data_IF_419394080960
#
_entry.id   IF_419394080960
#
_cell.length_a   1.000
_cell.length_b   1.000
_cell.length_c   1.000
_cell.angle_alpha   90.00
_cell.angle_beta   90.00
_cell.angle_gamma   90.00
#
_symmetry.space_group_name_H-M   'P 1'
#
loop_
_entity.id
_entity.type
_entity.pdbx_description
1 polymer ?
#
# COMPACT_ATOMS: atom_id res chain seq x y z
N UNK A 1 22.48 27.59 0.11
CA UNK A 1 22.01 26.89 1.52
C UNK A 1 22.01 27.13 3.02
N UNK A 2 21.15 27.66 3.57
CA UNK A 2 21.74 27.24 4.94
C UNK A 2 22.41 26.55 5.74
N UNK A 3 23.21 26.68 6.29
CA UNK A 3 24.06 25.83 7.16
C UNK A 3 23.24 25.13 8.00
N UNK A 4 22.53 23.94 8.04
CA UNK A 4 22.12 23.44 9.28
C UNK A 4 23.10 23.47 10.48
N UNK A 5 22.42 23.98 11.57
CA UNK A 5 23.08 23.88 12.52
C UNK A 5 23.23 22.31 13.33
N UNK A 6 24.33 22.30 14.14
CA UNK A 6 24.25 20.80 14.72
C UNK A 6 23.36 20.40 15.45
N UNK A 7 23.07 21.40 16.40
CA UNK A 7 21.64 21.08 17.41
C UNK A 7 20.19 21.12 16.42
N UNK A 8 20.09 21.61 15.01
CA UNK A 8 19.01 21.14 14.54
C UNK A 8 18.61 19.84 13.97
N UNK A 9 20.35 19.22 13.18
CA UNK A 9 20.12 17.75 13.12
C UNK A 9 20.32 16.68 14.15
N UNK A 10 20.56 16.44 15.32
CA UNK A 10 20.41 16.75 16.22
C UNK A 10 18.65 16.56 17.14
N UNK A 11 18.07 17.20 17.39
CA UNK A 11 17.01 17.54 17.24
C UNK A 11 15.92 16.48 16.23
N UNK A 12 16.30 16.72 15.05
CA UNK A 12 15.86 16.18 13.91
C UNK A 12 15.76 14.58 14.23
N UNK A 13 16.66 14.15 14.61
CA UNK A 13 17.55 12.51 14.74
C UNK A 13 16.49 12.35 16.11
N UNK A 14 16.81 12.68 16.87
CA UNK A 14 15.64 12.42 18.37
C UNK A 14 14.52 12.70 18.05
N UNK A 15 13.98 13.27 17.30
CA UNK A 15 12.60 13.44 16.61
C UNK A 15 12.32 12.23 16.30
N UNK A 16 12.72 11.76 15.04
CA UNK A 16 12.95 11.04 14.28
C UNK A 16 12.93 9.41 14.99
N UNK A 17 13.74 9.26 16.33
CA UNK A 17 13.73 7.93 16.36
C UNK A 17 12.28 7.74 17.77
N UNK A 18 11.71 8.82 18.75
CA UNK A 18 10.80 8.75 19.52
C UNK A 18 9.43 8.45 18.39
N UNK A 19 9.41 9.37 17.63
CA UNK A 19 8.33 9.15 16.31
C UNK A 19 7.90 7.92 15.55
N UNK A 20 9.26 6.91 15.43
CA UNK A 20 9.02 5.92 15.17
C UNK A 20 8.73 4.98 15.62
N UNK A 21 9.53 4.94 16.86
CA UNK A 21 9.10 4.08 18.04
C UNK A 21 7.43 4.10 18.36
N UNK A 22 6.95 5.64 18.52
CA UNK A 22 5.62 6.24 18.82
C UNK A 22 4.74 5.22 17.80
N UNK A 23 5.02 5.35 16.47
CA UNK A 23 4.11 5.67 15.45
C UNK A 23 4.21 3.67 15.53
N UNK A 24 5.20 2.83 15.62
CA UNK A 24 5.54 1.30 15.71
C UNK A 24 4.86 0.63 16.93
N UNK A 25 4.29 1.46 18.01
CA UNK A 25 3.33 0.67 18.94
C UNK A 25 2.14 0.85 18.48
N UNK A 26 1.77 2.04 18.01
CA UNK A 26 0.30 2.60 17.35
C UNK A 26 0.64 1.24 16.57
N UNK A 27 1.17 1.48 15.00
CA UNK A 27 0.56 0.24 14.08
C UNK A 27 0.41 -0.77 14.25
N UNK A 28 1.08 -1.41 15.45
CA UNK A 28 0.60 -2.63 15.52
C UNK A 28 -0.23 -3.32 15.95
N UNK A 29 -1.20 -2.26 16.70
CA UNK A 29 -2.14 -2.26 17.15
C UNK A 29 -3.43 -2.25 16.61
N UNK A 30 -2.94 -1.38 15.11
CA UNK A 30 -4.17 -0.54 14.28
C UNK A 30 -3.62 -1.50 12.28
N UNK A 31 -3.36 -2.22 12.43
CA UNK A 31 -2.26 -2.81 11.30
C UNK A 31 -3.37 -4.00 10.79
N UNK A 32 -3.86 -4.40 11.72
CA UNK A 32 -5.30 -5.49 10.92
C UNK A 32 -6.17 -4.73 10.28
N UNK A 33 -6.57 -4.08 11.08
CA UNK A 33 -8.04 -3.13 10.97
C UNK A 33 -8.23 -2.28 9.86
N UNK A 34 -6.83 -1.84 8.84
CA UNK A 34 -5.89 -1.01 8.50
C UNK A 34 -5.77 -1.81 6.77
N UNK A 35 -5.25 -2.84 7.10
CA UNK A 35 -4.87 -4.26 6.18
C UNK A 35 -6.51 -4.59 5.79
N UNK A 36 -7.47 -5.18 6.52
CA UNK A 36 -8.46 -5.60 6.03
C UNK A 36 -9.80 -4.44 5.49
N UNK A 37 -9.66 -3.27 5.63
CA UNK A 37 -9.80 -2.25 5.07
C UNK A 37 -9.75 -1.75 3.60
N UNK A 38 -8.16 -1.28 3.73
CA UNK A 38 -7.61 -1.37 2.43
C UNK A 38 -7.53 -2.71 1.49
N UNK A 39 -7.84 -3.90 1.96
CA UNK A 39 -7.90 -4.89 0.87
C UNK A 39 -8.97 -5.28 0.20
N UNK A 40 -10.14 -5.10 1.46
CA UNK A 40 -11.32 -5.05 0.86
C UNK A 40 -12.00 -4.09 -0.04
N UNK A 41 -11.45 -2.90 0.19
CA UNK A 41 -11.96 -1.43 -0.90
C UNK A 41 -11.23 -1.90 -2.34
N UNK A 42 -9.58 -2.25 -2.15
CA UNK A 42 -8.93 -2.79 -3.54
C UNK A 42 -9.59 -4.19 -4.55
N UNK A 43 -10.31 -5.21 -3.37
CA UNK A 43 -11.05 -6.21 -4.35
C UNK A 43 -12.27 -5.87 -4.91
N UNK A 44 -12.83 -4.80 -3.86
CA UNK A 44 -14.22 -4.65 -4.19
C UNK A 44 -14.01 -3.75 -5.86
N UNK A 45 -12.66 -2.88 -6.04
CA UNK A 45 -12.61 -2.27 -7.59
C UNK A 45 -12.09 -3.55 -8.89
N UNK A 46 -11.60 -4.68 -7.69
CA UNK A 46 -10.99 -5.44 -8.86
C UNK A 46 -12.29 -6.09 -9.31
N UNK A 47 -12.86 -6.52 -8.53
CA UNK A 47 -14.34 -6.99 -8.82
C UNK A 47 -14.64 -6.56 -9.45
N UNK A 48 -15.38 -5.27 -9.67
CA UNK A 48 -15.75 -4.29 -10.93
C UNK A 48 -15.24 -4.80 -12.13
N UNK A 49 -14.07 -4.16 -12.04
CA UNK A 49 -13.32 -4.46 -13.12
C UNK A 49 -13.36 -5.95 -13.93
N UNK A 50 -13.21 -6.75 -13.06
CA UNK A 50 -13.29 -8.15 -13.60
C UNK A 50 -14.12 -8.77 -14.01
N UNK A 51 -15.51 -7.78 -13.54
CA UNK A 51 -17.25 -8.81 -13.32
C UNK A 51 -16.66 -10.22 -12.60
N UNK A 52 -16.59 -9.68 -11.65
CA UNK A 52 -16.46 -11.19 -10.46
C UNK A 52 -17.34 -10.48 -9.41
N UNK A 53 -17.64 -11.31 -8.20
CA UNK A 53 -18.59 -11.29 -7.17
C UNK A 53 -17.65 -11.36 -6.12
N UNK A 54 -17.44 -10.64 -4.52
CA UNK A 54 -16.92 -11.37 -3.42
C UNK A 54 -17.95 -12.22 -2.84
N UNK A 55 -17.45 -12.90 -2.58
CA UNK A 55 -18.32 -14.30 -1.53
C UNK A 55 -17.71 -14.30 -0.61
N UNK A 56 -16.54 -14.02 0.13
CA UNK A 56 -16.45 -13.86 1.69
C UNK A 56 -15.02 -13.11 1.45
N UNK A 57 -14.45 -12.43 2.67
CA UNK A 57 -13.40 -11.90 3.41
C UNK A 57 -13.10 -11.85 4.66
N UNK A 58 -11.79 -13.07 4.65
CA UNK A 58 -11.78 -13.93 5.78
C UNK A 58 -10.19 -13.05 6.47
N UNK A 59 -9.95 -12.51 7.33
CA UNK A 59 -8.66 -12.03 8.24
C UNK A 59 -8.06 -13.37 8.87
N UNK A 60 -6.79 -13.76 8.23
CA UNK A 60 -6.00 -14.92 9.68
C UNK A 60 -5.04 -14.20 9.78
N UNK A 61 -4.63 -13.84 11.10
CA UNK A 61 -3.19 -12.97 11.16
C UNK A 61 -2.75 -11.53 9.83
N UNK A 62 -1.74 -12.46 9.29
CA UNK A 62 -1.41 -10.90 8.29
C UNK A 62 -1.64 -11.26 6.97
N UNK A 63 -2.76 -11.64 6.93
CA UNK A 63 -3.31 -12.48 5.69
C UNK A 63 -4.85 -12.02 5.56
N UNK A 64 -4.94 -11.36 4.76
CA UNK A 64 -6.49 -11.37 3.92
C UNK A 64 -6.71 -12.44 3.30
N UNK A 65 -7.76 -12.88 3.31
CA UNK A 65 -7.76 -13.79 1.99
C UNK A 65 -9.42 -13.41 1.57
N UNK A 66 -9.23 -12.64 0.18
CA UNK A 66 -10.70 -12.89 -0.36
C UNK A 66 -10.70 -13.90 -1.65
N UNK A 67 -12.16 -13.76 -1.28
CA UNK A 67 -12.65 -15.38 -2.16
C UNK A 67 -13.90 -14.53 -3.07
N UNK A 68 -13.38 -14.91 -4.65
CA UNK A 68 -13.76 -14.08 -5.75
C UNK A 68 -14.87 -15.23 -6.61
N UNK A 69 -15.77 -14.82 -6.80
CA UNK A 69 -16.86 -16.00 -7.81
C UNK A 69 -17.28 -15.30 -9.04
N UNK A 70 -16.42 -16.29 -10.25
CA UNK A 70 -16.46 -15.63 -11.56
C UNK A 70 -18.21 -15.74 -12.12
N UNK A 71 -19.24 -15.40 -11.15
CA UNK A 71 -20.91 -15.30 -11.25
C UNK A 71 -21.40 -15.58 -12.90
N UNK A 72 -20.73 -14.76 -13.62
CA UNK A 72 -20.85 -14.88 -15.08
C UNK A 72 -20.58 -16.42 -16.18
N UNK A 73 -19.86 -16.69 -15.26
CA UNK A 73 -19.14 -17.70 -15.73
C UNK A 73 -19.50 -19.51 -14.95
N UNK A 74 -19.14 -19.32 -14.19
CA UNK A 74 -19.51 -20.07 -13.30
C UNK A 74 -19.83 -20.14 -11.81
N UNK A 75 -20.96 -20.02 -11.18
CA UNK A 75 -21.02 -20.15 -9.59
C UNK A 75 -20.24 -20.62 -8.90
N UNK A 76 -20.29 -21.84 -8.86
CA UNK A 76 -19.83 -23.11 -8.40
C UNK A 76 -18.02 -23.28 -8.04
N UNK A 77 -17.39 -21.94 -8.68
CA UNK A 77 -15.89 -21.90 -8.87
C UNK A 77 -15.76 -20.62 -7.68
N UNK A 78 -14.84 -21.08 -6.84
CA UNK A 78 -14.24 -20.11 -5.51
C UNK A 78 -12.74 -20.01 -5.93
N UNK A 79 -12.77 -19.04 -6.04
CA UNK A 79 -11.11 -18.07 -6.51
C UNK A 79 -10.17 -17.67 -4.67
N UNK A 80 -9.75 -18.43 -4.39
CA UNK A 80 -9.42 -17.60 -3.02
C UNK A 80 -7.81 -17.04 -3.50
N UNK A 81 -7.86 -15.56 -3.23
CA UNK A 81 -6.70 -14.46 -3.25
C UNK A 81 -6.12 -14.50 -2.04
N UNK A 82 -4.85 -14.71 -1.44
CA UNK A 82 -4.57 -14.11 0.13
C UNK A 82 -3.51 -13.52 -0.22
N UNK A 83 -3.82 -12.32 0.28
CA UNK A 83 -3.22 -10.39 0.29
C UNK A 83 -2.45 -10.67 1.41
N UNK A 84 -1.01 -10.60 1.63
CA UNK A 84 -0.40 -10.26 2.79
C UNK A 84 -0.20 -9.02 3.36
N UNK A 85 -0.97 -8.38 4.35
CA UNK A 85 -0.77 -6.84 4.95
C UNK A 85 0.34 -6.89 5.21
N UNK A 86 1.22 -7.00 5.86
CA UNK A 86 2.53 -6.94 6.32
C UNK A 86 3.55 -6.57 5.19
N UNK A 87 3.41 -6.98 3.98
CA UNK A 87 3.84 -6.35 3.00
C UNK A 87 3.97 -5.37 2.55
N UNK A 88 3.07 -4.84 2.19
CA UNK A 88 3.13 -3.13 2.28
C UNK A 88 2.84 -1.94 3.19
N UNK A 89 2.37 -3.06 4.65
CA UNK A 89 1.90 -1.96 5.51
C UNK A 89 3.00 -1.83 6.40
N UNK A 90 4.48 -2.48 6.50
CA UNK A 90 5.34 -2.53 7.31
C UNK A 90 6.53 -1.37 7.30
N UNK A 91 6.09 -0.56 5.94
CA UNK A 91 6.87 1.01 5.96
C UNK A 91 6.07 2.11 6.50
N UNK A 92 4.69 1.71 6.92
CA UNK A 92 3.88 3.08 7.47
C UNK A 92 4.22 3.86 8.93
N UNK A 93 4.86 3.27 9.80
CA UNK A 93 5.58 3.64 11.23
C UNK A 93 6.84 4.48 10.28
N UNK A 94 7.93 3.89 9.17
CA UNK A 94 8.63 4.53 8.97
C UNK A 94 8.53 5.92 8.20
N UNK A 95 7.70 5.93 7.25
CA UNK A 95 6.71 6.83 6.67
C UNK A 95 6.03 8.18 8.06
N UNK A 96 5.54 7.56 8.74
CA UNK A 96 5.34 8.61 9.74
C UNK A 96 6.31 9.17 10.55
N UNK A 97 7.09 8.51 10.72
CA UNK A 97 8.28 8.82 11.52
C UNK A 97 8.99 10.24 10.49
N UNK A 98 8.97 9.78 9.15
CA UNK A 98 10.15 10.95 8.74
C UNK A 98 9.42 11.70 8.45
N UNK A 99 8.00 11.94 7.98
CA UNK A 99 6.96 13.24 8.54
C UNK A 99 7.25 14.16 9.38
N UNK A 100 7.37 13.52 10.65
CA UNK A 100 7.12 14.29 12.00
C UNK A 100 8.81 14.44 11.98
N UNK A 101 9.41 14.05 11.50
CA UNK A 101 11.12 14.59 11.39
C UNK A 101 11.21 16.28 10.79
N UNK A 102 10.62 15.81 9.46
CA UNK A 102 10.49 16.76 8.52
C UNK A 102 9.69 17.84 8.88
N UNK A 103 8.91 17.92 10.16
CA UNK A 103 7.95 18.74 10.49
C UNK A 103 8.82 20.16 10.74
N UNK A 104 10.08 20.34 11.25
CA UNK A 104 10.55 21.09 11.53
C UNK A 104 10.71 22.31 10.27
N UNK A 105 11.18 21.80 9.16
CA UNK A 105 11.50 22.40 8.12
C UNK A 105 10.15 22.44 7.30
N UNK A 106 9.13 21.42 6.96
CA UNK A 106 8.06 22.28 6.20
C UNK A 106 7.13 23.06 6.91
N UNK A 107 6.38 24.16 5.97
CA UNK A 107 5.59 25.04 5.85
C UNK A 107 3.95 23.89 5.78
N UNK A 108 2.47 25.09 6.33
CA UNK A 108 1.51 24.50 5.79
C UNK A 108 1.60 22.71 6.29
N UNK A 109 2.04 22.91 6.98
CA UNK A 109 1.85 21.39 8.31
C UNK A 109 0.63 20.15 8.26
N UNK A 110 -0.19 21.17 8.47
CA UNK A 110 -1.47 20.24 8.07
C UNK A 110 -1.62 19.56 6.85
N UNK A 111 -1.60 20.53 5.38
CA UNK A 111 -2.14 19.88 4.50
C UNK A 111 -0.64 19.33 3.60
N UNK A 112 0.52 18.99 4.18
CA UNK A 112 1.46 18.37 3.89
C UNK A 112 0.84 16.77 4.83
N UNK A 113 0.99 17.13 6.06
CA UNK A 113 0.85 15.61 6.37
C UNK A 113 -0.47 14.88 5.74
N UNK A 114 -1.56 15.62 5.95
CA UNK A 114 -2.89 15.04 4.62
C UNK A 114 -2.38 14.42 3.20
N UNK A 115 -1.53 15.38 2.57
CA UNK A 115 -1.04 14.84 1.45
C UNK A 115 -0.51 13.77 1.30
N UNK A 116 0.22 13.65 2.82
CA UNK A 116 1.05 12.39 2.62
C UNK A 116 0.69 11.10 3.21
N UNK A 117 -0.81 11.66 3.92
CA UNK A 117 -2.09 10.27 4.34
C UNK A 117 -2.34 9.83 2.82
N UNK A 118 -2.73 10.55 2.07
CA UNK A 118 -2.81 10.08 0.71
C UNK A 118 -2.60 9.42 -0.03
N UNK A 119 -1.34 10.05 -0.12
CA UNK A 119 -0.15 8.93 -0.95
C UNK A 119 0.34 8.03 -0.44
N UNK A 120 0.46 7.66 0.54
CA UNK A 120 0.48 6.19 1.58
C UNK A 120 -0.62 5.89 0.89
N UNK A 121 -2.04 6.08 1.59
CA UNK A 121 -3.32 5.35 0.92
C UNK A 121 -2.99 4.45 -0.65
N UNK A 122 -2.64 5.94 -1.65
CA UNK A 122 -3.03 5.53 -2.83
C UNK A 122 -1.61 4.12 -3.11
N UNK A 123 -0.74 5.06 -2.65
CA UNK A 123 0.36 3.29 -2.64
C UNK A 123 0.14 1.92 -2.62
N UNK A 124 -0.58 1.77 -1.06
CA UNK A 124 -1.24 0.35 -0.63
C UNK A 124 -2.29 -0.16 -1.79
N UNK A 125 -3.10 1.44 -1.89
CA UNK A 125 -4.28 0.22 -2.95
C UNK A 125 -3.57 0.37 -4.01
N UNK A 126 -2.42 1.04 -4.73
CA UNK A 126 -1.78 0.56 -6.06
C UNK A 126 -1.16 -0.71 -5.91
N UNK A 127 -0.13 -1.37 -4.21
CA UNK A 127 0.04 -2.36 -4.61
C UNK A 127 -0.84 -3.91 -4.28
N UNK A 128 -2.14 -3.38 -3.62
CA UNK A 128 -3.45 -4.50 -3.80
C UNK A 128 -3.62 -4.58 -4.88
N UNK A 129 -4.00 -3.56 -5.75
CA UNK A 129 -4.87 -3.74 -6.80
C UNK A 129 -4.16 -4.47 -7.92
N UNK A 130 -2.65 -4.60 -8.11
CA UNK A 130 -1.97 -4.67 -9.16
C UNK A 130 -1.37 -6.16 -8.86
N UNK A 131 -1.59 -6.43 -7.38
CA UNK A 131 -1.47 -8.15 -7.05
C UNK A 131 -1.90 -9.06 -7.36
N UNK A 132 -3.70 -8.57 -6.74
CA UNK A 132 -5.02 -9.11 -7.00
C UNK A 132 -5.21 -9.30 -8.45
N UNK A 133 -4.80 -8.31 -9.34
CA UNK A 133 -5.15 -8.28 -10.86
C UNK A 133 -4.04 -9.20 -11.44
N UNK A 134 -2.72 -9.03 -11.24
CA UNK A 134 -2.07 -10.23 -11.43
C UNK A 134 -2.50 -11.70 -11.04
N UNK A 135 -2.76 -12.00 -9.92
CA UNK A 135 -3.07 -13.37 -9.26
C UNK A 135 -4.74 -14.01 -10.12
N UNK A 136 -5.48 -12.80 -9.97
CA UNK A 136 -6.35 -13.54 -10.44
C UNK A 136 -6.54 -13.70 -12.11
N UNK A 137 -5.98 -13.28 -13.04
CA UNK A 137 -5.74 -13.24 -14.31
C UNK A 137 -4.97 -14.24 -14.58
N UNK A 138 -4.21 -14.69 -13.64
CA UNK A 138 -3.37 -15.83 -13.54
C UNK A 138 -4.16 -17.42 -13.23
N UNK A 139 -4.97 -17.20 -12.11
CA UNK A 139 -5.89 -18.22 -11.64
C UNK A 139 -6.87 -18.33 -13.09
N UNK A 140 -7.88 -17.38 -13.64
CA UNK A 140 -8.70 -17.53 -14.35
C UNK A 140 -8.09 -18.01 -15.91
N UNK A 141 -6.84 -17.65 -16.06
CA UNK A 141 -6.26 -18.22 -17.17
C UNK A 141 -6.09 -20.00 -16.80
N UNK A 142 -5.32 -20.26 -15.65
CA UNK A 142 -4.86 -21.53 -15.48
C UNK A 142 -6.36 -22.48 -15.71
N UNK A 143 -7.31 -22.09 -15.28
CA UNK A 143 -8.88 -22.57 -15.36
C UNK A 143 -9.30 -22.82 -16.43
N UNK A 144 -8.80 -22.15 -17.52
CA UNK A 144 -9.32 -21.78 -18.70
C UNK A 144 -10.58 -21.23 -19.07
N UNK A 145 -11.00 -20.03 -18.20
CA UNK A 145 -12.02 -19.59 -17.88
C UNK A 145 -12.16 -18.10 -18.58
N UNK A 146 -10.98 -17.95 -18.58
CA UNK A 146 -10.69 -16.26 -19.13
C UNK A 146 -8.95 -16.64 -20.86
N UNK A 147 -9.25 -15.61 -21.62
CA UNK A 147 -8.29 -16.06 -22.29
C UNK A 147 -7.81 -14.56 -22.40
N UNK A 148 -6.57 -14.36 -22.14
CA UNK A 148 -5.53 -13.15 -22.29
C UNK A 148 -4.74 -12.92 -22.87
N UNK A 149 -4.40 -11.71 -23.79
CA UNK A 149 -3.45 -11.46 -24.84
C UNK A 149 -1.87 -11.97 -23.93
N UNK A 150 -0.98 -12.03 -24.17
CA UNK A 150 0.70 -12.12 -23.87
C UNK A 150 0.69 -10.69 -23.23
N UNK A 151 0.46 -9.58 -23.96
CA UNK A 151 0.81 -8.24 -23.86
C UNK A 151 0.30 -7.28 -22.47
N UNK A 152 -1.21 -8.02 -22.01
CA UNK A 152 -2.16 -7.80 -20.75
C UNK A 152 -0.87 -8.30 -19.76
N UNK A 153 -0.43 -9.88 -20.24
CA UNK A 153 -0.37 -10.66 -19.47
C UNK A 153 1.09 -9.98 -18.44
N UNK A 154 1.99 -9.66 -19.37
CA UNK A 154 2.92 -8.66 -19.05
C UNK A 154 2.99 -7.80 -18.54
N UNK A 155 1.72 -6.97 -18.84
CA UNK A 155 1.48 -5.52 -18.18
C UNK A 155 1.06 -5.53 -16.81
N UNK A 156 0.21 -6.63 -16.78
CA UNK A 156 -0.11 -7.13 -15.12
C UNK A 156 1.34 -7.65 -14.08
N UNK A 157 2.02 -8.49 -14.70
CA UNK A 157 3.46 -8.43 -14.08
C UNK A 157 4.28 -7.82 -14.19
N UNK A 158 4.48 -6.86 -15.02
CA UNK A 158 5.67 -5.75 -14.54
C UNK A 158 4.89 -4.85 -13.67
N UNK A 159 3.96 -4.26 -13.92
CA UNK A 159 2.74 -3.20 -13.03
C UNK A 159 3.20 -3.83 -11.60
N UNK A 160 3.13 -5.35 -10.99
CA UNK A 160 3.08 -5.66 -10.02
C UNK A 160 4.39 -5.60 -9.11
N UNK A 161 5.69 -6.30 -10.37
CA UNK A 161 7.05 -5.90 -9.69
C UNK A 161 7.57 -4.41 -9.81
N UNK A 162 6.88 -4.02 -10.35
CA UNK A 162 7.75 -2.32 -10.08
C UNK A 162 7.04 -1.89 -8.89
N UNK A 163 5.98 -2.08 -8.61
CA UNK A 163 4.77 -1.59 -7.41
C UNK A 163 5.61 -2.37 -6.55
N UNK A 164 5.82 -3.06 -6.44
CA UNK A 164 6.29 -4.38 -5.20
C UNK A 164 7.97 -4.03 -5.16
N UNK A 165 8.48 -3.94 -5.70
CA UNK A 165 10.02 -3.69 -5.50
C UNK A 165 10.64 -2.68 -5.44
N UNK A 166 9.67 -1.38 -6.31
CA UNK A 166 10.53 0.34 -6.37
C UNK A 166 9.45 0.81 -5.29
N UNK A 167 8.43 0.37 -5.86
CA UNK A 167 7.25 1.82 -4.90
C UNK A 167 7.29 1.21 -3.59
N UNK A 168 6.74 0.16 -2.96
CA UNK A 168 6.28 -0.06 -1.60
C UNK A 168 7.84 -0.10 -0.76
N UNK A 169 8.91 -0.66 -1.65
CA UNK A 169 10.72 -0.41 -0.78
C UNK A 169 10.53 1.15 -0.29
N UNK A 170 10.68 1.63 -1.62
CA UNK A 170 10.99 3.15 -1.46
C UNK A 170 10.24 4.28 -1.45
N UNK A 171 8.66 3.89 -0.50
CA UNK A 171 7.86 4.52 -0.50
C UNK A 171 7.92 5.66 1.05
N UNK A 172 8.83 5.01 2.07
CA UNK A 172 9.35 6.16 2.66
C UNK A 172 10.15 7.29 2.23
N UNK A 173 10.62 7.27 1.67
CA UNK A 173 11.75 7.84 1.12
C UNK A 173 11.13 8.97 -0.08
N UNK A 174 10.69 8.11 -0.89
CA UNK A 174 9.56 9.03 -1.98
C UNK A 174 8.62 10.08 -1.48
N UNK A 175 7.88 9.56 -0.66
CA UNK A 175 6.74 10.59 0.26
C UNK A 175 7.46 11.46 1.00
N UNK A 176 8.44 10.68 1.65
CA UNK A 176 9.35 12.26 2.50
C UNK A 176 10.20 13.27 1.32
N UNK A 177 10.60 12.34 0.66
CA UNK A 177 11.63 13.51 -0.05
C UNK A 177 10.19 14.55 -1.19
N UNK A 178 9.10 14.25 -1.41
CA UNK A 178 8.04 15.05 -1.90
C UNK A 178 7.68 16.08 -0.98
N UNK A 179 7.08 15.56 0.02
CA UNK A 179 7.17 16.66 1.21
C UNK A 179 8.00 17.39 1.50
N UNK A 180 9.22 17.25 1.56
CA UNK A 180 10.30 17.85 1.59
C UNK A 180 10.37 19.23 0.26
N UNK A 181 10.43 18.81 -0.57
CA UNK A 181 10.95 19.38 -1.68
C UNK A 181 9.31 20.61 -2.11
N UNK A 182 8.09 19.84 -2.06
CA UNK A 182 6.88 20.94 -2.43
C UNK A 182 6.97 21.50 -0.72
N UNK A 183 6.92 21.73 0.18
CA UNK A 183 6.76 22.44 1.71
C UNK A 183 7.94 22.67 2.18
N UNK A 184 8.79 22.47 1.69
CA UNK A 184 10.27 23.12 2.48
C UNK A 184 10.11 24.88 2.91
N UNK A 185 10.37 24.93 3.76
CA UNK A 185 10.44 26.51 4.11
C UNK A 185 11.70 27.72 3.11
#
# INVERSE_FOLDING_TARGET
>A
MAKLSLNQILKTVLIFIISYFVFLILWIQVKDYYGYGMTLTASRVIASIKDLEIDAVDQDDERVQVTFTPYKINRDILIDIPVKTNTYTFNSPLTLAIMSSLFLFIRKRLRAYGEALLLLLIVHMLFITTFEMKELTTVLMNMKLQTVSQSRIFIYQFLWSFTDNMVIRFEPFLIGFYLFVRFRK
#
